data_IF_939604225495
#
_entry.id   IF_939604225495
#
_cell.length_a   1.000
_cell.length_b   1.000
_cell.length_c   1.000
_cell.angle_alpha   90.00
_cell.angle_beta   90.00
_cell.angle_gamma   90.00
#
_symmetry.space_group_name_H-M   'P 1'
#
loop_
_entity.id
_entity.type
_entity.pdbx_description
1 polymer ?
#
# COMPACT_ATOMS: atom_id res chain seq x y z
N UNK A 1 8.36 19.24 15.15
CA UNK A 1 6.29 18.95 15.58
C UNK A 1 6.32 17.40 15.50
N UNK A 2 5.78 16.95 16.20
CA UNK A 2 5.54 15.86 16.45
C UNK A 2 4.75 15.07 15.49
N UNK A 3 5.31 14.05 14.25
CA UNK A 3 4.27 13.43 13.11
C UNK A 3 3.00 13.47 13.64
N UNK A 4 1.70 13.01 13.08
CA UNK A 4 0.52 12.48 13.66
C UNK A 4 0.57 10.98 12.22
N UNK A 5 0.33 10.35 13.09
CA UNK A 5 0.93 8.78 12.16
C UNK A 5 -0.33 8.10 12.37
N UNK A 6 -0.88 7.38 11.61
CA UNK A 6 -2.23 6.57 11.88
C UNK A 6 -1.84 5.52 11.16
N UNK A 7 -2.68 4.32 11.75
CA UNK A 7 -2.90 2.92 11.34
C UNK A 7 -4.09 2.56 10.44
N UNK A 8 -4.00 1.88 9.04
CA UNK A 8 -5.45 1.92 8.40
C UNK A 8 -5.73 0.38 8.38
N UNK A 9 -6.59 -0.43 9.01
CA UNK A 9 -7.27 -1.61 8.87
C UNK A 9 -8.29 -2.15 8.13
N UNK A 10 -8.29 -2.11 6.91
CA UNK A 10 -8.99 -2.86 5.96
C UNK A 10 -9.65 -3.79 6.17
N UNK A 11 -10.94 -4.03 6.61
CA UNK A 11 -11.80 -4.84 6.92
C UNK A 11 -13.16 -5.25 6.18
N UNK A 12 -14.07 -6.15 5.41
CA UNK A 12 -14.63 -6.58 4.84
C UNK A 12 -15.64 -7.82 5.30
N UNK A 13 -14.96 -8.42 6.02
CA UNK A 13 -16.16 -9.40 6.30
C UNK A 13 -16.06 -9.60 8.35
N UNK A 14 -17.33 -9.81 8.65
CA UNK A 14 -17.98 -10.03 9.98
C UNK A 14 -17.37 -11.44 10.82
N UNK A 15 -16.61 -12.02 9.96
CA UNK A 15 -15.96 -13.29 11.07
C UNK A 15 -14.55 -13.36 10.82
N UNK A 16 -13.87 -13.13 12.05
CA UNK A 16 -11.91 -12.96 11.72
C UNK A 16 -11.78 -14.36 11.91
N UNK A 17 -10.90 -14.29 11.22
CA UNK A 17 -10.06 -15.77 10.90
C UNK A 17 -9.19 -16.20 11.80
N UNK A 18 -8.95 -17.34 12.11
CA UNK A 18 -7.39 -17.48 13.59
C UNK A 18 -6.51 -16.37 13.65
N UNK A 19 -5.84 -16.19 11.94
CA UNK A 19 -4.79 -15.59 11.42
C UNK A 19 -5.02 -14.36 11.54
N UNK A 20 -6.12 -13.84 11.00
CA UNK A 20 -6.91 -12.38 11.03
C UNK A 20 -6.67 -11.75 12.60
N UNK A 21 -7.29 -13.03 13.80
CA UNK A 21 -7.44 -12.51 14.80
C UNK A 21 -5.89 -12.42 15.60
N UNK A 22 -5.11 -12.77 15.24
CA UNK A 22 -3.42 -12.85 15.63
C UNK A 22 -3.11 -12.05 15.41
N UNK A 23 -3.50 -11.39 13.88
CA UNK A 23 -2.76 -10.46 13.44
C UNK A 23 -3.26 -9.16 13.91
N UNK A 24 -4.59 -9.15 14.35
CA UNK A 24 -5.13 -7.82 14.99
C UNK A 24 -4.42 -7.36 16.20
N UNK A 25 -4.69 -8.45 17.10
CA UNK A 25 -4.56 -8.74 18.61
C UNK A 25 -2.52 -8.19 18.71
N UNK A 26 -2.14 -8.73 17.54
CA UNK A 26 -0.48 -7.87 18.01
C UNK A 26 -0.07 -6.84 17.37
N UNK A 27 -0.76 -6.53 16.35
CA UNK A 27 -1.49 -5.12 16.01
C UNK A 27 -1.49 -4.00 17.49
N UNK A 28 -2.80 -4.10 17.97
CA UNK A 28 -3.23 -3.82 19.16
C UNK A 28 -2.47 -3.91 20.35
N UNK A 29 -1.35 -5.05 20.49
CA UNK A 29 -0.73 -4.94 21.32
C UNK A 29 0.45 -4.09 20.91
N UNK A 30 1.01 -4.15 20.20
CA UNK A 30 2.28 -3.33 19.71
C UNK A 30 2.25 -2.13 19.79
N UNK A 31 1.13 -1.64 18.85
CA UNK A 31 1.01 -0.31 18.04
C UNK A 31 -0.39 0.03 18.81
N UNK A 32 -0.44 -0.12 20.14
CA UNK A 32 -1.37 0.46 21.20
C UNK A 32 -1.15 2.13 21.19
N UNK A 33 -0.06 2.66 21.27
CA UNK A 33 0.17 4.21 21.12
C UNK A 33 -0.30 4.74 20.34
N UNK A 34 -1.16 4.30 19.22
CA UNK A 34 -1.17 4.88 17.66
C UNK A 34 -2.53 4.98 17.26
N UNK A 35 -2.92 5.82 16.66
CA UNK A 35 -4.38 6.06 16.28
C UNK A 35 -4.83 5.06 15.48
N UNK A 36 -5.57 3.93 15.28
CA UNK A 36 -5.79 2.84 14.64
C UNK A 36 -7.70 3.08 13.82
N UNK A 37 -7.83 2.88 12.38
CA UNK A 37 -9.13 3.04 11.74
C UNK A 37 -9.01 1.76 11.24
N UNK A 38 -10.63 0.98 11.52
CA UNK A 38 -10.89 0.39 10.76
C UNK A 38 -11.44 0.92 9.33
N UNK A 39 -11.39 0.61 8.47
CA UNK A 39 -11.50 1.24 7.14
C UNK A 39 -12.71 0.22 6.60
N UNK A 40 -13.99 0.63 6.73
CA UNK A 40 -15.43 -0.60 6.17
C UNK A 40 -16.29 -0.02 5.54
N UNK A 41 -17.17 -0.92 5.11
CA UNK A 41 -18.78 -0.11 4.75
C UNK A 41 -19.52 -0.24 5.84
N UNK A 42 -20.52 0.88 5.68
CA UNK A 42 -21.62 1.14 6.87
C UNK A 42 -22.87 -0.11 7.51
N UNK A 43 -22.29 -1.57 6.15
CA UNK A 43 -23.84 -2.33 6.83
C UNK A 43 -22.39 -3.32 7.39
N UNK A 44 -21.57 -3.36 7.24
CA UNK A 44 -20.03 -4.29 8.55
C UNK A 44 -20.60 -4.20 9.85
N UNK A 45 -21.06 -5.56 10.25
CA UNK A 45 -20.56 -5.66 11.85
C UNK A 45 -19.25 -6.05 12.23
N UNK A 46 -18.47 -4.88 12.61
CA UNK A 46 -17.29 -4.92 13.50
C UNK A 46 -17.31 -5.32 15.06
N UNK A 47 -18.40 -5.68 15.34
CA UNK A 47 -18.28 -5.87 16.85
C UNK A 47 -16.91 -6.95 17.49
N UNK A 48 -17.02 -8.31 16.67
CA UNK A 48 -15.67 -8.95 16.70
C UNK A 48 -14.43 -7.99 17.14
N UNK A 49 -13.93 -7.03 16.09
CA UNK A 49 -12.92 -6.33 16.10
C UNK A 49 -12.28 -5.21 17.62
N UNK A 50 -13.82 -4.67 17.47
CA UNK A 50 -14.04 -3.90 18.74
C UNK A 50 -14.08 -4.57 20.36
N UNK A 51 -14.02 -6.08 20.22
CA UNK A 51 -14.02 -6.68 21.34
C UNK A 51 -12.62 -7.29 21.28
N UNK A 52 -11.64 -7.66 20.18
CA UNK A 52 -10.38 -7.87 20.42
C UNK A 52 -9.31 -6.59 20.62
N UNK A 53 -9.80 -5.59 20.37
CA UNK A 53 -9.05 -4.22 20.65
C UNK A 53 -9.22 -3.54 22.40
N UNK A 54 -10.37 -3.87 22.42
CA UNK A 54 -10.91 -3.89 23.87
C UNK A 54 -10.19 -4.40 25.33
N UNK A 55 -9.76 -5.92 24.35
CA UNK A 55 -9.07 -6.30 25.38
C UNK A 55 -7.56 -6.04 25.55
N UNK A 56 -6.65 -5.06 25.27
CA UNK A 56 -5.84 -4.12 24.92
C UNK A 56 -5.95 -3.13 25.31
N UNK A 57 -6.96 -2.57 25.78
CA UNK A 57 -7.49 -1.01 25.78
C UNK A 57 -7.54 0.41 24.68
N UNK A 58 -6.98 -0.51 23.38
CA UNK A 58 -7.39 0.05 22.04
C UNK A 58 -8.26 0.15 21.80
N UNK A 59 -8.69 2.16 21.24
CA UNK A 59 -9.99 2.55 20.92
C UNK A 59 -10.09 2.53 19.08
N UNK A 60 -10.33 1.57 18.31
CA UNK A 60 -10.85 1.80 17.00
C UNK A 60 -11.33 2.47 16.74
N UNK A 61 -11.08 3.29 15.91
CA UNK A 61 -11.85 4.38 15.40
C UNK A 61 -12.46 3.84 13.34
N UNK A 62 -13.94 3.91 13.09
CA UNK A 62 -14.39 3.69 12.25
C UNK A 62 -14.73 4.81 11.01
N UNK A 63 -13.93 4.06 10.15
CA UNK A 63 -14.36 4.95 9.16
C UNK A 63 -14.96 4.29 7.76
N UNK A 64 -16.21 5.08 7.09
CA UNK A 64 -16.71 4.26 6.17
C UNK A 64 -16.65 4.49 4.72
N UNK A 65 -16.72 4.04 3.35
CA UNK A 65 -16.39 4.00 2.28
C UNK A 65 -17.59 3.23 1.98
N UNK A 66 -18.05 3.38 0.33
CA UNK A 66 -19.12 2.76 0.19
C UNK A 66 -18.55 1.43 -0.60
N UNK A 67 -19.79 0.42 -0.36
CA UNK A 67 -19.36 -1.09 0.04
C UNK A 67 -18.87 -1.73 -1.69
N UNK A 68 -19.30 -0.66 -3.13
CA UNK A 68 -18.39 -1.59 -4.06
C UNK A 68 -16.62 -1.58 -3.94
N UNK A 69 -16.17 -0.65 -2.70
CA UNK A 69 -15.04 -0.73 -2.64
C UNK A 69 -14.61 -2.41 -1.90
N UNK A 70 -14.93 -3.04 -1.03
CA UNK A 70 -15.19 -4.14 -0.33
C UNK A 70 -15.13 -5.29 -1.25
N UNK A 71 -15.79 -5.12 -2.35
CA UNK A 71 -16.12 -6.62 -3.17
C UNK A 71 -15.15 -6.64 -4.44
N UNK A 72 -14.24 -7.67 -3.39
CA UNK A 72 -13.02 -8.49 -4.27
C UNK A 72 -11.72 -7.30 -3.89
N UNK A 73 -10.45 -8.03 -5.14
CA UNK A 73 -9.96 -7.62 -5.34
C UNK A 73 -9.50 -5.84 -6.02
N UNK A 74 -10.45 -5.94 -6.42
CA UNK A 74 -10.59 -4.80 -7.60
C UNK A 74 -11.24 -3.77 -6.80
N UNK A 75 -12.00 -4.27 -6.08
CA UNK A 75 -12.74 -2.75 -5.39
C UNK A 75 -11.80 -2.34 -4.16
N UNK A 76 -11.16 -3.36 -3.50
CA UNK A 76 -10.20 -2.88 -2.59
C UNK A 76 -8.98 -2.00 -3.46
N UNK A 77 -8.25 -2.47 -4.38
CA UNK A 77 -7.63 -2.07 -4.93
C UNK A 77 -8.14 -0.41 -6.00
N UNK A 78 -9.43 0.08 -6.59
CA UNK A 78 -9.54 1.12 -6.92
C UNK A 78 -10.14 2.20 -5.48
N UNK A 79 -10.33 1.34 -4.18
CA UNK A 79 -10.08 2.26 -2.77
C UNK A 79 -9.09 2.95 -2.73
N UNK A 80 -7.60 1.95 -2.84
CA UNK A 80 -6.45 2.69 -2.92
C UNK A 80 -5.61 3.39 -3.58
N UNK A 81 -6.18 3.50 -4.63
CA UNK A 81 -5.52 4.47 -5.85
C UNK A 81 -6.55 5.73 -5.94
N UNK A 82 -7.94 5.49 -4.83
CA UNK A 82 -8.65 6.88 -5.21
C UNK A 82 -8.41 8.19 -4.04
N UNK A 83 -8.99 9.44 -4.69
CA UNK A 83 -8.58 10.49 -3.59
C UNK A 83 -9.31 10.83 -2.83
N UNK A 84 -10.66 10.19 -2.51
CA UNK A 84 -11.52 9.99 -1.81
C UNK A 84 -10.76 9.60 -0.29
N UNK A 85 -10.05 8.23 -0.67
CA UNK A 85 -9.54 7.67 0.82
C UNK A 85 -8.45 8.04 1.26
N UNK A 86 -7.30 9.55 0.20
CA UNK A 86 -6.36 9.69 1.15
C UNK A 86 -6.72 11.26 1.68
N UNK A 87 -7.97 11.53 1.10
CA UNK A 87 -9.02 12.84 1.60
C UNK A 87 -9.21 13.03 2.87
N UNK A 88 -10.38 11.48 3.21
CA UNK A 88 -10.22 11.17 4.66
C UNK A 88 -9.77 11.32 5.74
N UNK A 89 -7.93 11.19 5.56
CA UNK A 89 -7.20 11.19 6.60
C UNK A 89 -5.96 12.14 6.10
N UNK A 90 -6.58 13.65 5.47
CA UNK A 90 -5.70 14.79 5.19
C UNK A 90 -4.93 15.57 6.50
N UNK A 91 -5.58 15.06 7.69
CA UNK A 91 -5.26 15.48 8.92
C UNK A 91 -3.99 15.12 9.70
N UNK A 92 -3.58 13.57 8.41
CA UNK A 92 -2.58 13.06 9.31
C UNK A 92 -1.35 12.96 8.30
N UNK A 93 -0.02 12.84 8.63
CA UNK A 93 1.22 13.06 8.16
C UNK A 93 1.20 11.81 7.54
N UNK A 94 1.41 10.45 7.95
CA UNK A 94 1.12 9.18 7.53
C UNK A 94 0.19 8.29 7.52
N UNK A 95 -0.30 7.67 6.86
CA UNK A 95 -0.98 6.10 7.26
C UNK A 95 -0.21 5.05 6.86
N UNK A 96 -0.16 3.85 8.25
CA UNK A 96 0.07 3.06 7.80
C UNK A 96 -0.94 1.40 7.43
N UNK A 97 -1.40 1.22 6.19
CA UNK A 97 -1.87 0.14 5.69
C UNK A 97 -1.89 -1.28 6.21
N UNK A 98 -2.50 -1.55 7.01
CA UNK A 98 -1.97 -2.43 7.87
C UNK A 98 -3.38 -4.00 7.36
N UNK A 99 -2.70 -4.93 6.61
CA UNK A 99 -3.91 -5.94 6.73
C UNK A 99 -4.06 -6.71 7.36
N UNK A 100 -4.44 -7.72 7.39
CA UNK A 100 -5.15 -8.57 8.83
C UNK A 100 -4.44 -9.98 8.17
N UNK A 101 -3.38 -9.78 7.24
CA UNK A 101 -2.26 -10.92 7.37
C UNK A 101 -1.32 -10.54 7.57
N UNK A 102 -1.07 -9.30 7.66
CA UNK A 102 0.28 -8.73 8.46
C UNK A 102 0.71 -8.72 9.56
N UNK A 103 1.86 -8.95 10.00
CA UNK A 103 2.18 -9.01 11.71
C UNK A 103 3.86 -8.22 12.20
N UNK A 104 3.51 -7.36 13.12
CA UNK A 104 4.11 -6.94 13.70
C UNK A 104 5.14 -7.02 14.63
N UNK A 105 6.15 -6.44 14.50
CA UNK A 105 7.62 -7.14 15.64
C UNK A 105 7.29 -6.41 17.06
N UNK A 106 7.78 -5.19 16.32
CA UNK A 106 8.06 -4.07 17.11
C UNK A 106 7.52 -2.48 17.00
N UNK A 107 7.83 -2.15 17.80
CA UNK A 107 7.22 -0.07 17.46
C UNK A 107 8.26 0.49 16.71
N UNK A 108 8.17 0.50 15.77
CA UNK A 108 9.10 1.46 14.64
C UNK A 108 8.34 2.46 13.99
N UNK A 109 7.24 2.78 13.88
CA UNK A 109 5.92 3.56 12.94
C UNK A 109 6.54 4.61 13.13
N UNK A 110 6.54 6.02 13.93
CA UNK A 110 7.80 7.03 14.24
C UNK A 110 9.23 7.20 13.21
N UNK A 111 9.52 6.08 13.76
CA UNK A 111 11.12 5.62 12.97
C UNK A 111 10.91 5.46 11.83
N UNK A 112 10.05 4.98 11.10
CA UNK A 112 9.97 5.25 9.79
C UNK A 112 9.26 6.25 8.99
N UNK A 113 8.67 6.70 9.52
CA UNK A 113 7.96 8.33 9.36
C UNK A 113 8.29 9.10 9.00
N UNK A 114 10.09 9.55 10.20
CA UNK A 114 11.09 10.36 10.27
C UNK A 114 12.10 9.92 8.55
N UNK A 115 12.34 8.92 8.47
CA UNK A 115 12.84 9.01 7.03
C UNK A 115 12.60 9.71 5.67
N UNK A 116 10.65 9.84 6.05
CA UNK A 116 10.70 11.07 4.89
C UNK A 116 10.36 10.19 3.49
N UNK A 117 10.18 8.83 3.22
CA UNK A 117 9.44 7.98 2.30
C UNK A 117 8.08 8.47 2.08
N UNK A 118 7.76 8.61 0.39
CA UNK A 118 6.25 9.16 0.06
C UNK A 118 5.66 7.49 0.16
N UNK A 119 6.51 6.49 0.03
CA UNK A 119 6.21 4.77 -0.08
C UNK A 119 7.14 4.16 0.42
N UNK A 120 6.50 3.40 1.40
CA UNK A 120 7.62 1.89 1.59
C UNK A 120 6.34 0.85 1.75
N UNK A 121 6.98 -0.33 1.72
CA UNK A 121 6.00 -1.61 1.76
C UNK A 121 7.47 -2.65 1.45
N UNK A 122 7.12 -4.02 1.53
CA UNK A 122 8.45 -4.98 1.08
C UNK A 122 9.17 -5.28 -0.33
N UNK A 123 10.69 -5.57 -0.32
CA UNK A 123 10.93 -5.61 -1.35
C UNK A 123 10.59 -6.94 -2.27
N UNK A 124 10.87 -6.94 -3.91
CA UNK A 124 9.89 -7.91 -4.39
C UNK A 124 11.39 -8.16 -5.52
N UNK A 125 11.36 -9.42 -5.34
CA UNK A 125 12.44 -9.79 -6.77
C UNK A 125 11.61 -9.54 -8.42
N UNK A 126 12.71 -10.01 -8.86
CA UNK A 126 12.70 -9.55 -10.27
C UNK A 126 11.36 -11.01 -10.59
N UNK A 127 10.31 -10.60 -11.65
CA UNK A 127 9.43 -11.10 -12.02
C UNK A 127 8.07 -11.25 -10.80
N UNK A 128 8.30 -10.77 -9.68
CA UNK A 128 7.80 -10.72 -8.73
C UNK A 128 7.32 -12.15 -7.95
N UNK A 129 8.67 -13.21 -8.37
CA UNK A 129 9.07 -14.56 -7.51
C UNK A 129 9.20 -14.46 -6.37
N UNK A 130 9.31 -15.73 -5.73
CA UNK A 130 10.14 -16.31 -4.90
C UNK A 130 11.52 -15.90 -4.94
N UNK A 131 12.27 -15.87 -4.16
CA UNK A 131 13.77 -16.15 -4.33
C UNK A 131 14.07 -17.21 -5.02
N UNK A 132 14.89 -17.69 -6.13
CA UNK A 132 15.92 -18.43 -6.76
C UNK A 132 17.14 -17.67 -6.83
N UNK A 133 17.88 -19.13 -6.90
CA UNK A 133 19.33 -18.52 -7.38
C UNK A 133 19.93 -17.69 -8.61
N UNK A 134 20.59 -16.32 -8.19
CA UNK A 134 20.52 -15.62 -8.95
C UNK A 134 19.51 -14.25 -9.19
N UNK A 135 18.74 -14.77 -8.45
CA UNK A 135 17.35 -13.79 -8.26
C UNK A 135 18.05 -12.46 -7.91
N UNK A 136 17.39 -11.43 -8.45
CA UNK A 136 17.52 -10.11 -7.86
C UNK A 136 16.50 -9.17 -7.44
N UNK A 137 17.04 -8.61 -5.73
CA UNK A 137 15.64 -7.63 -5.54
C UNK A 137 15.64 -5.73 -6.54
N UNK A 138 14.06 -6.09 -7.37
CA UNK A 138 14.13 -5.19 -7.77
C UNK A 138 13.55 -4.21 -7.82
N UNK A 139 12.25 -3.95 -7.00
CA UNK A 139 10.94 -3.11 -6.73
C UNK A 139 10.74 -3.30 -4.77
N UNK A 140 10.46 -1.99 -4.60
CA UNK A 140 9.49 -1.51 -3.15
C UNK A 140 8.07 -1.69 -3.69
N UNK A 141 7.48 -2.75 -3.09
CA UNK A 141 6.14 -2.70 -3.62
C UNK A 141 5.22 -3.23 -2.17
N UNK A 142 4.26 -3.65 -2.41
CA UNK A 142 3.32 -4.56 -1.08
C UNK A 142 2.28 -3.55 -0.32
N UNK A 143 0.85 -3.23 -1.14
CA UNK A 143 0.43 -2.91 -0.54
C UNK A 143 -0.36 -2.96 0.86
N UNK A 144 -0.38 -4.31 1.51
CA UNK A 144 -0.39 -4.80 2.56
C UNK A 144 -0.04 -4.85 3.96
N UNK A 145 1.42 -4.15 3.45
CA UNK A 145 1.84 -3.57 4.88
C UNK A 145 2.63 -2.89 4.08
N UNK A 146 2.08 -1.41 4.04
CA UNK A 146 2.84 -0.27 3.21
C UNK A 146 2.57 1.07 4.16
N UNK A 147 3.84 1.41 4.73
CA UNK A 147 3.76 3.34 5.39
C UNK A 147 3.22 4.06 3.64
N UNK A 148 2.32 4.76 3.47
CA UNK A 148 2.58 6.07 2.84
C UNK A 148 2.72 7.38 3.30
N UNK A 149 3.20 8.83 2.47
CA UNK A 149 3.14 9.65 3.00
C UNK A 149 1.61 10.38 2.29
N UNK A 150 0.79 10.68 2.94
CA UNK A 150 -0.31 11.39 2.94
C UNK A 150 -0.62 12.49 1.83
N UNK A 151 -0.08 13.42 2.17
CA UNK A 151 -0.03 14.60 1.36
C UNK A 151 0.98 14.31 0.07
N UNK A 152 1.57 14.05 -0.12
CA UNK A 152 2.16 12.90 -1.64
C UNK A 152 1.26 12.79 -2.26
N UNK A 153 0.26 11.60 -2.20
CA UNK A 153 -1.03 10.99 -2.67
C UNK A 153 -1.91 12.06 -3.15
N UNK A 154 -2.16 13.03 -1.73
CA UNK A 154 -3.25 13.88 -2.00
C UNK A 154 -3.01 14.33 -2.88
N UNK A 155 -1.28 15.24 -3.20
CA UNK A 155 -1.13 16.32 -4.20
C UNK A 155 -1.38 15.67 -5.49
N UNK A 156 -0.69 14.39 -5.62
CA UNK A 156 -0.44 13.60 -7.01
C UNK A 156 -1.84 13.84 -7.31
N UNK A 157 -2.69 13.36 -6.79
CA UNK A 157 -4.75 12.78 -7.05
C UNK A 157 -5.29 14.20 -7.62
N UNK A 158 -4.87 15.39 -6.70
CA UNK A 158 -5.09 16.42 -7.26
C UNK A 158 -4.46 17.28 -8.19
N UNK A 159 -3.29 16.26 -8.83
CA UNK A 159 -2.77 17.47 -9.75
C UNK A 159 -3.55 16.81 -11.19
N UNK A 160 -4.73 17.90 -11.63
CA UNK A 160 -5.00 17.91 -13.25
C UNK A 160 -3.90 18.34 -14.48
N UNK A 161 -2.83 18.67 -14.13
CA UNK A 161 -2.10 18.93 -15.11
C UNK A 161 -1.83 18.23 -16.57
N UNK A 162 -1.48 17.61 -17.91
CA UNK A 162 -0.80 17.15 -18.67
C UNK A 162 -0.11 16.23 -17.90
N UNK A 163 0.28 14.96 -18.09
CA UNK A 163 1.02 13.85 -17.63
C UNK A 163 2.26 14.05 -18.43
N UNK A 164 1.90 13.33 -19.97
CA UNK A 164 2.72 12.96 -20.80
C UNK A 164 2.94 14.26 -21.33
N UNK A 165 4.46 14.50 -22.39
CA UNK A 165 4.26 15.70 -23.21
C UNK A 165 4.34 15.20 -24.51
N UNK A 166 4.56 16.24 -25.66
CA UNK A 166 4.06 15.90 -27.48
C UNK A 166 4.70 14.75 -27.83
N UNK A 167 6.08 14.19 -27.51
CA UNK A 167 6.65 13.48 -28.09
C UNK A 167 5.75 12.24 -27.26
N UNK A 168 5.79 11.61 -25.90
CA UNK A 168 5.24 10.60 -25.59
C UNK A 168 3.90 10.25 -26.36
N UNK A 169 2.68 11.59 -26.08
CA UNK A 169 1.71 11.10 -27.04
C UNK A 169 1.97 10.88 -28.35
N UNK A 170 2.53 11.60 -29.23
CA UNK A 170 2.81 10.94 -30.56
C UNK A 170 3.40 9.73 -30.63
N UNK A 171 4.17 9.10 -29.57
CA UNK A 171 4.11 8.09 -29.63
C UNK A 171 3.02 6.61 -29.38
N UNK A 172 2.32 7.35 -28.01
CA UNK A 172 1.07 6.60 -27.77
C UNK A 172 0.35 6.19 -28.91
N UNK A 173 -0.24 7.54 -29.72
CA UNK A 173 -1.49 7.42 -30.51
C UNK A 173 -0.29 7.05 -32.24
N UNK A 174 0.67 6.14 -31.93
CA UNK A 174 1.47 5.68 -33.60
C UNK A 174 0.77 5.27 -34.54
N UNK A 175 -0.42 4.37 -34.00
CA UNK A 175 -1.12 3.45 -34.79
C UNK A 175 -2.58 4.36 -35.72
N UNK A 176 -2.64 5.67 -34.69
CA UNK A 176 -3.85 6.46 -35.80
C UNK A 176 -2.89 7.36 -36.89
N UNK A 177 -4.48 7.00 -38.23
CA UNK A 177 -3.84 8.31 -39.05
C UNK A 177 -3.70 9.26 -38.84
N UNK A 178 -2.54 9.84 -39.60
CA UNK A 178 -1.69 11.18 -39.17
C UNK A 178 -2.48 12.48 -38.39
N UNK A 179 -3.63 13.01 -39.41
CA UNK A 179 -4.83 13.71 -38.80
C UNK A 179 -5.12 13.45 -37.21
N UNK A 180 -5.55 12.37 -37.56
CA UNK A 180 -6.39 11.86 -36.41
C UNK A 180 -5.22 11.84 -35.39
N UNK A 181 -4.49 11.14 -35.50
CA UNK A 181 -3.36 11.63 -34.51
C UNK A 181 -2.73 13.13 -33.97
N UNK A 182 -2.60 13.79 -34.78
CA UNK A 182 -1.73 15.08 -34.55
C UNK A 182 -3.08 16.29 -33.80
N UNK A 183 -4.41 15.37 -34.07
CA UNK A 183 -5.83 16.02 -33.33
C UNK A 183 -5.87 15.73 -31.92
N UNK A 184 -5.58 14.15 -31.71
CA UNK A 184 -5.28 13.70 -30.28
C UNK A 184 -4.21 13.96 -29.33
N UNK A 185 -3.11 14.08 -30.51
CA UNK A 185 -2.11 14.76 -29.35
C UNK A 185 -2.25 16.38 -28.83
N UNK A 186 -2.86 17.09 -29.50
CA UNK A 186 -3.22 18.19 -29.30
C UNK A 186 -4.21 18.30 -27.98
N UNK A 187 -5.78 17.21 -28.08
CA UNK A 187 -6.45 17.68 -27.16
C UNK A 187 -5.79 16.98 -25.79
N UNK A 188 -4.78 16.06 -26.02
CA UNK A 188 -4.28 15.37 -25.04
C UNK A 188 -3.24 16.46 -24.26
N UNK A 189 -2.44 17.65 -25.06
CA UNK A 189 -2.03 18.03 -24.00
C UNK A 189 -2.79 19.27 -23.47
N UNK A 190 -3.94 19.46 -23.67
CA UNK A 190 -4.79 20.64 -22.70
C UNK A 190 -5.17 19.17 -21.84
N UNK A 191 -5.16 18.09 -21.86
CA UNK A 191 -5.47 16.98 -20.24
C UNK A 191 -6.48 16.10 -21.01
N UNK A 192 -7.14 16.23 -22.49
CA UNK A 192 -7.84 14.95 -22.38
C UNK A 192 -7.44 13.66 -22.85
N UNK A 193 -7.86 13.08 -21.88
CA UNK A 193 -7.20 11.63 -21.57
C UNK A 193 -5.42 11.46 -21.30
N UNK A 194 -5.12 12.31 -20.18
CA UNK A 194 -3.57 12.78 -20.20
C UNK A 194 -3.32 13.36 -18.98
N UNK A 195 -4.55 12.79 -18.07
CA UNK A 195 -4.55 13.51 -16.71
C UNK A 195 -4.51 12.41 -15.31
N UNK A 196 -4.35 12.70 -14.01
CA UNK A 196 -4.13 11.65 -13.57
C UNK A 196 -5.50 10.76 -12.76
N UNK A 197 -6.50 11.80 -13.56
CA UNK A 197 -8.19 11.04 -12.84
C UNK A 197 -8.30 9.84 -14.21
N UNK A 198 -7.93 10.18 -15.44
CA UNK A 198 -8.11 9.17 -16.45
C UNK A 198 -6.87 8.42 -16.23
N UNK A 199 -6.08 8.17 -15.87
CA UNK A 199 -4.98 7.07 -15.67
C UNK A 199 -5.36 6.34 -14.78
N UNK A 200 -5.93 7.01 -13.45
CA UNK A 200 -6.73 6.41 -12.23
C UNK A 200 -7.79 5.48 -12.35
N UNK A 201 -8.70 6.11 -13.42
CA UNK A 201 -10.18 5.25 -14.01
C UNK A 201 -10.15 4.02 -14.70
N UNK A 202 -8.93 4.01 -15.93
CA UNK A 202 -8.26 3.19 -16.80
C UNK A 202 -7.37 2.11 -15.99
N UNK A 203 -6.99 2.48 -15.04
CA UNK A 203 -6.38 1.32 -14.25
C UNK A 203 -7.02 0.14 -13.79
N UNK A 204 -6.58 -0.99 -13.64
CA UNK A 204 -7.53 -2.28 -13.37
C UNK A 204 -6.54 -3.09 -12.81
N UNK A 205 -4.82 -3.04 -11.93
CA UNK A 205 -4.18 -4.03 -11.79
C UNK A 205 -4.04 -3.76 -10.00
N UNK A 206 -3.14 -4.02 -9.66
CA UNK A 206 -2.52 -4.01 -8.41
C UNK A 206 -2.58 -2.20 -8.30
N UNK A 207 -3.34 -1.99 -6.94
CA UNK A 207 -3.13 -0.80 -6.73
C UNK A 207 -1.48 -0.22 -6.26
N UNK A 208 -0.83 -1.44 -5.81
CA UNK A 208 0.99 -0.99 -5.62
C UNK A 208 2.16 -0.89 -6.42
N UNK A 209 0.90 -1.77 -7.99
CA UNK A 209 1.71 -1.43 -8.87
C UNK A 209 1.41 0.11 -9.45
N UNK A 210 0.16 0.35 -9.03
CA UNK A 210 -0.36 1.81 -9.67
C UNK A 210 0.83 2.79 -9.37
N UNK A 211 1.23 2.34 -8.20
CA UNK A 211 2.10 3.87 -7.23
C UNK A 211 3.44 3.99 -7.68
N UNK A 212 4.10 1.79 -7.63
CA UNK A 212 5.46 1.90 -7.49
C UNK A 212 6.09 1.78 -9.13
N UNK A 213 4.98 1.76 -9.55
CA UNK A 213 5.75 1.21 -11.63
C UNK A 213 4.71 1.89 -12.26
N UNK A 214 3.59 2.26 -12.29
CA UNK A 214 3.10 2.65 -13.46
C UNK A 214 2.99 3.91 -13.35
N UNK A 215 2.84 4.70 -12.33
CA UNK A 215 3.08 6.48 -12.23
C UNK A 215 4.64 6.60 -12.37
N UNK A 216 5.75 6.05 -12.24
CA UNK A 216 6.93 6.12 -12.63
C UNK A 216 7.50 5.97 -14.42
N UNK A 217 6.47 5.01 -14.93
CA UNK A 217 6.37 5.19 -16.37
C UNK A 217 5.82 6.41 -17.20
N UNK A 218 4.95 7.43 -16.00
CA UNK A 218 4.04 8.36 -16.69
C UNK A 218 5.23 9.59 -16.34
N UNK A 219 6.74 9.37 -15.21
CA UNK A 219 7.27 10.32 -15.14
C UNK A 219 6.84 10.96 -13.59
N UNK A 220 5.89 10.23 -13.02
CA UNK A 220 5.71 10.73 -11.88
C UNK A 220 6.58 9.71 -10.55
N UNK A 221 7.41 10.20 -9.87
CA UNK A 221 8.05 9.34 -8.76
C UNK A 221 7.90 9.88 -7.54
N UNK A 222 7.54 8.22 -6.77
CA UNK A 222 7.58 8.87 -5.38
C UNK A 222 9.08 8.75 -4.97
N UNK A 223 9.47 9.09 -3.62
CA UNK A 223 10.65 9.01 -2.92
C UNK A 223 10.40 7.92 -2.18
N UNK A 224 11.30 6.74 -2.77
CA UNK A 224 10.93 5.18 -2.38
C UNK A 224 13.13 4.74 -1.65
N UNK A 225 12.77 4.05 -0.70
CA UNK A 225 13.94 3.58 -0.38
C UNK A 225 14.32 1.96 -1.59
N UNK A 226 16.08 1.89 -1.38
CA UNK A 226 16.04 0.71 -2.52
C UNK A 226 15.66 -0.52 -2.04
N UNK A 227 15.22 -1.08 -2.51
CA UNK A 227 14.87 -2.76 -2.34
C UNK A 227 15.95 -3.41 -1.17
N UNK A 228 16.97 -3.30 -0.77
CA UNK A 228 17.51 -3.56 0.05
C UNK A 228 17.18 -2.91 1.29
N UNK A 229 17.07 -1.53 1.45
CA UNK A 229 16.69 -0.92 2.88
C UNK A 229 15.28 -1.32 3.25
N UNK A 230 14.06 -1.60 2.01
CA UNK A 230 12.99 -1.97 2.27
C UNK A 230 12.90 -3.45 3.55
N UNK A 231 14.04 -4.20 3.11
CA UNK A 231 13.98 -5.40 4.03
C UNK A 231 13.69 -5.35 5.80
N UNK A 232 13.89 -4.47 6.11
CA UNK A 232 14.42 -3.94 7.59
C UNK A 232 12.43 -3.02 7.49
N UNK A 233 12.29 -2.57 6.83
CA UNK A 233 11.11 -2.37 7.44
C UNK A 233 10.06 -4.05 7.11
N UNK A 234 9.63 -4.07 6.23
CA UNK A 234 8.73 -5.46 5.82
C UNK A 234 9.48 -6.61 4.60
N UNK A 235 8.77 -7.94 5.39
CA UNK A 235 9.44 -8.91 4.37
C UNK A 235 8.08 -9.56 4.13
N UNK A 236 7.43 -10.43 2.87
CA UNK A 236 6.03 -11.09 2.27
C UNK A 236 6.80 -11.97 1.69
N UNK A 237 7.78 -12.15 0.64
CA UNK A 237 8.09 -13.83 0.40
C UNK A 237 9.27 -14.05 0.71
N UNK A 238 10.22 -15.01 0.63
CA UNK A 238 10.92 -15.77 1.11
C UNK A 238 12.11 -15.14 2.26
N UNK A 239 11.22 -15.59 2.87
CA UNK A 239 11.10 -14.52 4.63
C UNK A 239 13.09 -15.10 4.90
N UNK A 240 13.23 -16.12 4.99
CA UNK A 240 14.39 -16.89 5.46
C UNK A 240 15.69 -16.68 4.84
N UNK A 241 15.36 -16.33 3.60
CA UNK A 241 16.49 -15.70 2.48
C UNK A 241 16.61 -13.94 2.95
N UNK A 242 15.36 -13.61 3.03
CA UNK A 242 16.00 -11.84 3.50
C UNK A 242 16.21 -11.28 4.99
N UNK A 243 15.26 -12.48 5.68
CA UNK A 243 15.98 -12.03 7.31
C UNK A 243 17.84 -12.38 7.54
N UNK A 244 18.45 -13.45 6.28
CA UNK A 244 19.09 -13.80 6.31
C UNK A 244 20.39 -12.16 6.41
N UNK A 245 19.96 -11.61 4.81
CA UNK A 245 20.24 -10.33 4.09
C UNK A 245 20.19 -9.05 5.00
N UNK A 246 19.53 -9.14 6.02
CA UNK A 246 18.85 -8.48 7.09
C UNK A 246 19.47 -8.89 8.13
N UNK A 247 20.96 -9.66 8.21
CA UNK A 247 21.44 -9.14 9.45
C UNK A 247 20.87 -10.01 10.34
N UNK A 248 20.05 -10.89 9.59
CA UNK A 248 19.40 -11.91 11.07
C UNK A 248 18.55 -10.68 11.96
N UNK A 249 18.15 -9.78 11.77
CA UNK A 249 17.05 -9.08 12.14
C UNK A 249 15.86 -9.07 11.89
N UNK A 250 14.94 -9.27 12.33
CA UNK A 250 13.26 -9.16 12.34
C UNK A 250 13.27 -7.77 10.99
N UNK A 251 12.29 -7.62 10.73
CA UNK A 251 11.46 -6.65 10.00
C UNK A 251 10.69 -5.85 11.09
N UNK A 252 10.57 -4.37 10.56
CA UNK A 252 9.32 -3.92 12.04
C UNK A 252 8.18 -4.76 11.40
N UNK A 253 7.66 -5.46 10.39
CA UNK A 253 6.42 -6.08 10.40
C UNK A 253 6.98 -6.95 8.61
N UNK A 254 5.82 -8.05 8.79
CA UNK A 254 5.49 -8.78 7.00
C UNK A 254 3.93 -9.04 6.78
N UNK A 255 3.86 -9.14 5.59
CA UNK A 255 2.83 -9.61 4.92
C UNK A 255 2.65 -10.68 4.77
N UNK A 256 1.49 -11.05 4.72
CA UNK A 256 0.74 -12.57 3.73
C UNK A 256 2.05 -13.71 4.55
N UNK A 257 2.51 -13.95 5.85
CA UNK A 257 3.57 -14.37 7.03
C UNK A 257 2.84 -15.74 6.25
N UNK A 258 1.14 -16.15 6.44
CA UNK A 258 0.42 -17.66 6.74
C UNK A 258 0.97 -18.55 5.28
N UNK A 259 0.97 -17.14 4.23
CA UNK A 259 0.61 -17.98 2.81
C UNK A 259 2.29 -18.43 2.50
N UNK A 260 3.51 -17.46 3.44
CA UNK A 260 5.09 -17.84 3.08
C UNK A 260 5.90 -18.32 3.91
N UNK A 261 6.28 -19.20 3.80
CA UNK A 261 7.14 -19.86 4.64
C UNK A 261 6.77 -19.97 6.09
N UNK A 262 5.15 -20.28 6.67
CA UNK A 262 5.02 -20.30 7.83
C UNK A 262 5.56 -21.37 8.80
N UNK A 263 5.67 -22.42 7.95
CA UNK A 263 5.86 -23.61 9.13
C UNK A 263 7.27 -23.79 8.98
N UNK A 264 8.12 -23.38 8.08
CA UNK A 264 9.43 -23.59 8.26
C UNK A 264 10.23 -21.96 8.74
N UNK A 265 9.85 -21.19 8.72
CA UNK A 265 10.33 -20.09 9.43
C UNK A 265 9.85 -19.07 10.20
N UNK A 266 8.49 -18.64 10.14
CA UNK A 266 7.53 -17.75 10.47
C UNK A 266 7.02 -18.22 11.64
N UNK A 267 6.96 -19.57 12.27
CA UNK A 267 6.25 -19.79 13.10
C UNK A 267 7.23 -20.09 14.25
N UNK A 268 8.53 -19.62 14.09
CA UNK A 268 9.49 -19.29 15.61
C UNK A 268 9.31 -18.22 16.38
N UNK A 269 8.82 -17.14 15.16
CA UNK A 269 8.58 -15.55 15.80
C UNK A 269 7.76 -15.52 15.88
N UNK A 270 5.98 -15.85 15.29
CA UNK A 270 4.88 -15.81 15.51
C UNK A 270 3.92 -16.91 16.29
N UNK A 271 3.56 -16.88 17.12
CA UNK A 271 2.54 -17.56 17.85
C UNK A 271 1.13 -17.47 18.41
#
# INVERSE_FOLDING_TARGET
MKMHNIIVIPVYKQVISKWEEMSLRQCCKVLSAHIIYLVTFVELDCSAYYKIAEEYKVKLIRENFDSPYFEGLAGYNRLLISRNFYQRFSRYDYMLIYQLDAYVFRDELDEWCDREYDYIGAPWFENYASHEEGSRLWLVGNGGFSLRRIKTFINILNDNNPILGCKALYDRYNERPTLVKLWDVLKSLIGWHNNINYYVQEYEDQEDLFWTQYLPSLGIKLNMPTPTQAISFSIEKSPAFLYGLNENKLPFGCHAWQKYEYNTFWKQFIN
#
